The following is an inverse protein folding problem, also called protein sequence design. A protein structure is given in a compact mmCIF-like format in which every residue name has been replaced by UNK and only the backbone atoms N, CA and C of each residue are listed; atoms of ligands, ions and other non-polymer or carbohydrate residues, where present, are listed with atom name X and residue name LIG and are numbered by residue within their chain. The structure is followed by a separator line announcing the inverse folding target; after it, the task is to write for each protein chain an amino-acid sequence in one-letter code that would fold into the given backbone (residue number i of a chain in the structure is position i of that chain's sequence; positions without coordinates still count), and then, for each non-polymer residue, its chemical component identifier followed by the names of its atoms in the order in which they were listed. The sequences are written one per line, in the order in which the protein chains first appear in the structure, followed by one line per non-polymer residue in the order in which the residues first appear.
data_IF_494447800499
#
_entry.id   IF_494447800499
#
_cell.length_a   1.000
_cell.length_b   1.000
_cell.length_c   1.000
_cell.angle_alpha   90.00
_cell.angle_beta   90.00
_cell.angle_gamma   90.00
#
_symmetry.space_group_name_H-M   'P 1'
#
loop_
_entity.id
_entity.type
_entity.pdbx_description
1 polymer ?
#
# COMPACT_ATOMS: atom_id res chain seq x y z
N UNK A 1 13.89 7.73 -30.31
CA UNK A 1 13.06 7.33 -29.36
C UNK A 1 14.28 6.39 -28.50
N UNK A 2 13.80 6.38 -27.62
CA UNK A 2 14.32 5.61 -26.59
C UNK A 2 13.27 4.13 -26.47
N UNK A 3 14.38 3.06 -26.27
CA UNK A 3 12.89 1.78 -26.20
C UNK A 3 12.49 1.89 -24.51
N UNK A 4 11.64 0.97 -24.75
CA UNK A 4 10.77 0.45 -23.24
C UNK A 4 11.70 0.23 -22.35
N UNK A 5 12.48 -0.58 -22.65
CA UNK A 5 13.44 -1.43 -21.95
C UNK A 5 14.57 -0.27 -21.22
N UNK A 6 15.03 0.69 -22.01
CA UNK A 6 16.28 1.62 -21.65
C UNK A 6 15.24 2.95 -20.94
N UNK A 7 14.11 3.09 -20.92
CA UNK A 7 13.32 4.15 -20.21
C UNK A 7 12.67 3.71 -18.75
N UNK A 8 12.57 2.37 -18.84
CA UNK A 8 11.91 1.66 -17.43
C UNK A 8 13.35 1.40 -16.76
N UNK A 9 14.81 0.84 -17.44
CA UNK A 9 16.18 1.30 -16.89
C UNK A 9 16.50 2.34 -15.84
N UNK A 10 16.16 3.78 -16.70
CA UNK A 10 16.36 5.08 -16.25
C UNK A 10 15.53 5.43 -14.70
N UNK A 11 14.60 4.77 -14.93
CA UNK A 11 13.90 4.84 -13.52
C UNK A 11 14.29 4.10 -12.20
N UNK A 12 14.25 2.91 -12.72
CA UNK A 12 15.07 1.78 -11.81
C UNK A 12 16.34 1.60 -11.53
N UNK A 13 17.48 1.89 -12.43
CA UNK A 13 18.66 1.92 -11.66
C UNK A 13 18.94 3.00 -10.69
N UNK A 14 18.23 3.90 -10.29
CA UNK A 14 18.28 4.27 -8.91
C UNK A 14 16.48 4.86 -8.52
N UNK A 15 16.19 3.64 -8.05
CA UNK A 15 14.72 3.90 -7.89
C UNK A 15 14.58 5.28 -6.71
N UNK A 16 15.21 5.19 -5.63
CA UNK A 16 15.24 6.46 -4.75
C UNK A 16 15.54 8.06 -4.99
N UNK A 17 16.25 8.06 -6.11
CA UNK A 17 16.74 9.30 -6.40
C UNK A 17 15.24 9.89 -7.47
N UNK A 18 14.52 7.99 -7.86
CA UNK A 18 13.63 8.65 -9.36
C UNK A 18 12.18 8.97 -8.19
N UNK A 19 12.07 8.42 -6.95
CA UNK A 19 11.21 8.98 -6.07
C UNK A 19 11.18 10.28 -5.55
N UNK A 20 12.44 10.32 -4.84
CA UNK A 20 12.50 11.91 -4.97
C UNK A 20 12.51 13.02 -5.96
N UNK A 21 12.81 12.92 -6.86
CA UNK A 21 12.79 13.89 -8.09
C UNK A 21 11.18 13.94 -8.15
N UNK A 22 10.07 12.65 -8.09
CA UNK A 22 8.96 12.97 -8.27
C UNK A 22 8.22 13.80 -7.09
N UNK A 23 8.76 13.42 -5.72
CA UNK A 23 8.22 13.77 -4.42
C UNK A 23 8.25 15.53 -4.75
N UNK A 24 9.62 16.05 -5.44
CA UNK A 24 10.07 16.99 -5.26
C UNK A 24 9.11 18.27 -6.58
N UNK A 25 8.80 17.40 -7.47
CA UNK A 25 7.53 17.93 -8.30
C UNK A 25 6.61 18.90 -7.43
N UNK A 26 6.25 20.20 -8.34
CA UNK A 26 5.40 21.24 -7.44
C UNK A 26 3.78 20.74 -7.12
N UNK A 27 3.06 20.20 -8.13
CA UNK A 27 1.88 19.59 -7.85
C UNK A 27 1.92 18.47 -6.94
N UNK A 28 3.05 17.77 -7.00
CA UNK A 28 3.23 16.24 -5.90
C UNK A 28 3.63 16.47 -4.68
N UNK A 29 4.52 18.04 -4.26
CA UNK A 29 4.42 18.53 -3.54
C UNK A 29 3.38 19.11 -2.38
N UNK A 30 2.36 20.00 -3.43
CA UNK A 30 1.90 20.76 -2.68
C UNK A 30 0.69 19.82 -2.26
N UNK A 31 0.37 18.87 -3.25
CA UNK A 31 -0.34 17.51 -2.74
C UNK A 31 -0.48 16.87 -1.71
N UNK A 32 0.73 16.62 -1.70
CA UNK A 32 1.33 15.91 -0.56
C UNK A 32 1.47 16.56 1.01
N UNK A 33 1.64 17.92 1.33
CA UNK A 33 1.79 18.82 1.88
C UNK A 33 -0.11 19.06 2.24
N UNK A 34 -0.77 19.34 1.10
CA UNK A 34 -2.28 19.28 1.80
C UNK A 34 -2.57 17.99 2.69
N UNK A 35 -2.31 16.90 2.27
CA UNK A 35 -2.55 15.85 2.37
C UNK A 35 -1.97 15.38 4.20
N UNK A 36 -0.91 15.37 4.37
CA UNK A 36 -0.38 15.47 5.43
C UNK A 36 -0.66 16.21 6.56
N UNK A 37 -1.24 17.84 5.97
CA UNK A 37 -1.74 18.92 7.30
C UNK A 37 -2.95 18.37 7.75
N UNK A 38 -4.02 17.58 6.66
CA UNK A 38 -5.20 17.52 6.93
C UNK A 38 -5.53 16.13 7.30
N UNK A 39 -5.19 15.32 6.74
CA UNK A 39 -5.30 13.78 7.38
C UNK A 39 -5.34 13.86 9.31
N UNK A 40 -4.30 14.26 9.74
CA UNK A 40 -4.88 14.11 11.60
C UNK A 40 -6.09 14.99 11.99
N UNK A 41 -6.95 15.80 10.23
CA UNK A 41 -8.13 16.15 11.49
C UNK A 41 -9.21 14.97 11.01
N UNK A 42 -9.07 14.27 10.27
CA UNK A 42 -9.85 13.02 9.86
C UNK A 42 -10.42 12.22 11.38
N UNK A 43 -11.51 13.04 12.09
CA UNK A 43 -11.95 11.28 12.64
C UNK A 43 -12.92 10.35 12.24
N UNK A 44 -13.72 10.65 11.63
CA UNK A 44 -14.58 9.77 10.95
C UNK A 44 -14.31 9.54 9.50
N UNK A 45 -15.13 8.21 8.69
CA UNK A 45 -15.46 8.37 7.20
C UNK A 45 -16.03 9.50 6.64
N UNK A 46 -17.11 9.78 7.29
CA UNK A 46 -17.65 11.20 7.00
C UNK A 46 -16.69 12.36 6.43
N UNK A 47 -15.87 12.49 7.68
CA UNK A 47 -14.83 13.52 7.40
C UNK A 47 -14.03 13.75 6.35
N UNK A 48 -13.33 12.55 6.37
CA UNK A 48 -12.40 11.44 5.57
C UNK A 48 -13.06 12.18 3.96
N UNK A 49 -14.81 11.81 3.36
CA UNK A 49 -15.37 11.69 2.27
C UNK A 49 -15.67 12.97 2.03
N UNK A 50 -15.69 14.09 3.10
CA UNK A 50 -16.00 15.52 2.87
C UNK A 50 -15.24 16.31 2.41
N UNK A 51 -13.60 15.98 2.65
CA UNK A 51 -12.74 16.87 2.16
C UNK A 51 -12.15 15.88 0.71
N UNK A 52 -12.79 16.21 -0.75
CA UNK A 52 -12.50 16.22 -1.96
C UNK A 52 -10.95 15.95 -2.41
N UNK A 53 -10.28 16.98 -1.59
CA UNK A 53 -8.68 16.70 -2.24
C UNK A 53 -8.19 16.10 -0.93
N UNK A 54 -8.35 15.43 0.09
CA UNK A 54 -7.55 14.47 0.97
C UNK A 54 -8.21 13.33 0.40
N UNK A 55 -9.11 13.01 0.13
CA UNK A 55 -10.39 11.96 -0.62
C UNK A 55 -9.24 10.75 -1.67
N UNK A 56 -9.10 12.12 -3.06
CA UNK A 56 -8.70 12.00 -4.11
C UNK A 56 -6.95 11.75 -4.22
N UNK A 57 -6.26 12.23 -3.55
CA UNK A 57 -4.73 11.88 -2.79
C UNK A 57 -4.92 10.49 -2.47
N UNK A 58 -5.66 9.97 -1.53
CA UNK A 58 -5.73 9.07 -0.96
C UNK A 58 -6.04 7.54 -1.87
N UNK A 59 -7.38 7.72 -2.82
CA UNK A 59 -7.30 6.88 -3.78
C UNK A 59 -6.68 6.82 -4.95
N UNK A 60 -6.09 8.27 -4.69
CA UNK A 60 -5.12 7.83 -6.60
C UNK A 60 -3.56 7.56 -5.89
N UNK A 61 -3.49 7.67 -4.38
CA UNK A 61 -2.50 6.23 -4.16
C UNK A 61 -2.25 5.07 -3.88
N UNK A 62 -3.89 4.69 -4.15
CA UNK A 62 -3.70 2.94 -4.60
C UNK A 62 -3.96 2.75 -5.99
N UNK A 63 -4.04 3.81 -7.17
CA UNK A 63 -3.92 3.20 -8.05
C UNK A 63 -6.18 3.21 -8.37
N UNK A 64 -6.61 3.83 -8.12
CA UNK A 64 -8.15 3.91 -7.81
C UNK A 64 -8.55 5.27 -8.63
N UNK A 65 -7.36 6.11 -9.24
CA UNK A 65 -8.00 7.37 -9.57
C UNK A 65 -9.08 7.45 -10.13
N UNK A 66 -9.36 6.23 -11.01
CA UNK A 66 -10.53 6.17 -12.25
C UNK A 66 -11.82 5.93 -11.41
N UNK A 67 -11.83 5.31 -9.90
CA UNK A 67 -12.96 5.23 -9.10
C UNK A 67 -12.96 6.61 -8.48
N UNK A 68 -12.41 7.85 -7.81
CA UNK A 68 -12.42 8.59 -7.15
C UNK A 68 -14.21 9.43 -7.67
N UNK A 69 -14.53 9.52 -8.51
CA UNK A 69 -15.89 9.93 -8.81
C UNK A 69 -17.03 8.82 -8.57
N UNK A 70 -17.05 7.77 -8.17
CA UNK A 70 -17.96 6.79 -7.73
C UNK A 70 -17.89 6.67 -6.22
N UNK A 71 -18.11 8.19 -5.39
CA UNK A 71 -17.63 8.26 -3.85
C UNK A 71 -18.33 7.69 -3.25
N UNK A 72 -20.28 6.91 -3.82
CA UNK A 72 -20.66 6.04 -2.96
C UNK A 72 -20.29 4.46 -2.61
N UNK A 73 -19.51 4.21 -3.85
CA UNK A 73 -18.90 2.95 -3.97
C UNK A 73 -18.03 2.60 -2.98
N UNK A 74 -17.00 3.97 -3.23
CA UNK A 74 -15.76 4.03 -2.12
C UNK A 74 -16.11 3.91 -0.75
N UNK A 75 -17.25 4.73 -0.49
CA UNK A 75 -17.66 4.57 1.07
C UNK A 75 -18.01 3.25 0.86
N UNK A 76 -19.06 2.46 0.30
CA UNK A 76 -18.71 0.48 1.22
C UNK A 76 -17.78 0.34 1.27
N UNK A 77 -16.67 0.13 0.61
CA UNK A 77 -15.59 -0.44 0.34
C UNK A 77 -14.93 0.16 1.71
N UNK A 78 -15.17 1.29 2.22
CA UNK A 78 -14.30 1.94 3.58
C UNK A 78 -15.23 1.61 4.56
N UNK A 79 -16.45 1.42 4.64
CA UNK A 79 -17.06 0.96 5.68
C UNK A 79 -17.32 0.17 6.53
N UNK A 80 -17.04 -1.27 5.90
CA UNK A 80 -16.68 -2.62 6.27
C UNK A 80 -15.47 -2.89 6.77
N UNK A 81 -14.59 -2.11 6.66
CA UNK A 81 -12.99 -2.36 6.82
C UNK A 81 -12.64 -3.46 5.88
N UNK A 82 -11.42 -4.16 6.73
CA UNK A 82 -11.34 -5.49 6.06
C UNK A 82 -11.27 -7.08 7.43
N UNK A 83 -11.77 -6.67 8.81
CA UNK A 83 -11.95 -7.51 9.30
C UNK A 83 -12.63 -8.62 9.33
N UNK A 84 -13.44 -8.76 8.36
CA UNK A 84 -14.85 -9.58 8.39
C UNK A 84 -14.58 -10.08 6.81
N UNK A 85 -14.09 -11.38 7.16
CA UNK A 85 -14.00 -11.75 5.74
C UNK A 85 -15.30 -11.55 4.80
N UNK A 86 -16.30 -11.35 5.30
CA UNK A 86 -17.80 -11.05 4.63
C UNK A 86 -17.67 -9.61 3.96
N UNK A 87 -16.70 -8.52 4.40
CA UNK A 87 -16.75 -7.17 4.44
C UNK A 87 -17.10 -6.93 2.77
N UNK A 88 -17.64 -6.10 2.18
CA UNK A 88 -17.59 -5.31 0.77
C UNK A 88 -16.01 -5.65 0.31
N UNK A 89 -15.12 -5.01 0.49
CA UNK A 89 -13.85 -5.10 0.26
C UNK A 89 -13.30 -6.42 -0.08
N UNK A 90 -13.40 -7.63 1.06
CA UNK A 90 -13.09 -8.52 1.10
C UNK A 90 -13.26 -9.24 -0.02
N UNK A 91 -14.88 -9.22 -0.72
CA UNK A 91 -15.14 -9.44 -1.69
C UNK A 91 -14.79 -9.37 -3.11
N UNK A 92 -14.36 -7.96 -3.43
CA UNK A 92 -14.20 -7.74 -4.59
C UNK A 92 -12.69 -8.61 -4.89
N UNK A 93 -12.81 -8.91 -6.39
CA UNK A 93 -11.61 -9.25 -6.80
C UNK A 93 -10.39 -8.38 -7.10
N UNK A 94 -10.51 -7.20 -7.12
CA UNK A 94 -9.63 -6.31 -7.57
C UNK A 94 -9.07 -6.56 -6.34
N UNK A 95 -7.89 -6.61 -5.72
CA UNK A 95 -6.91 -6.07 -4.14
C UNK A 95 -6.99 -4.73 -3.99
N UNK A 96 -6.39 -4.11 -5.12
CA UNK A 96 -6.74 -2.48 -4.93
C UNK A 96 -8.18 -2.13 -3.87
N UNK A 97 -8.97 -2.01 -3.57
CA UNK A 97 -9.82 -2.16 -2.54
C UNK A 97 -9.48 -2.31 -1.56
N UNK A 98 -9.50 -4.02 -1.38
CA UNK A 98 -8.85 -4.22 -0.26
C UNK A 98 -7.81 -3.31 0.71
N UNK A 99 -6.68 -3.75 -0.31
CA UNK A 99 -5.60 -2.62 0.16
C UNK A 99 -5.90 -1.33 0.73
N UNK A 100 -6.85 -0.75 0.05
CA UNK A 100 -6.83 1.02 0.69
C UNK A 100 -7.96 0.74 1.51
N UNK A 101 -9.21 0.10 1.79
CA UNK A 101 -9.78 -0.19 2.86
C UNK A 101 -9.44 -0.45 4.15
N UNK A 102 -7.85 -1.99 4.07
CA UNK A 102 -7.01 -2.00 5.10
C UNK A 102 -6.02 -0.84 5.66
N UNK A 103 -5.56 0.30 4.63
CA UNK A 103 -4.70 1.32 5.03
C UNK A 103 -5.90 2.35 5.56
N UNK A 104 -7.30 2.51 5.67
CA UNK A 104 -8.02 3.66 6.21
C UNK A 104 -9.21 2.47 6.91
N UNK A 105 -8.82 1.59 7.54
CA UNK A 105 -10.06 0.87 8.22
C UNK A 105 -10.67 1.76 9.40
N UNK A 106 -11.56 2.72 9.21
CA UNK A 106 -12.05 3.40 10.20
C UNK A 106 -13.31 2.70 11.22
N UNK A 107 -13.72 1.30 10.53
CA UNK A 107 -14.60 0.49 11.10
C UNK A 107 -14.31 -0.19 12.31
N UNK A 108 -12.20 -0.75 12.11
CA UNK A 108 -11.77 -0.78 13.29
C UNK A 108 -11.09 0.08 14.38
N UNK A 109 -11.43 1.14 13.53
CA UNK A 109 -10.54 2.35 14.92
C UNK A 109 -11.60 2.95 15.61
N UNK A 110 -12.85 3.05 15.17
CA UNK A 110 -14.53 3.23 15.31
C UNK A 110 -14.37 2.29 16.71
N UNK A 111 -14.12 1.13 16.59
CA UNK A 111 -14.74 -0.24 17.62
C UNK A 111 -13.68 0.08 18.55
N UNK A 112 -12.56 0.29 18.32
CA UNK A 112 -11.02 0.04 19.24
C UNK A 112 -11.56 1.30 20.39
N UNK A 113 -11.58 2.78 19.81
CA UNK A 113 -11.97 4.07 20.41
C UNK A 113 -13.37 4.09 21.21
N UNK A 114 -14.70 3.02 20.72
CA UNK A 114 -15.87 2.90 21.43
C UNK A 114 -15.73 1.88 22.65
N UNK A 115 -14.85 1.05 22.46
CA UNK A 115 -14.62 0.01 23.45
C UNK A 115 -13.79 0.65 24.75
N UNK A 116 -12.78 1.19 24.43
CA UNK A 116 -11.74 2.19 25.08
C UNK A 116 -12.53 3.10 25.91
N UNK A 117 -12.99 4.19 25.57
CA UNK A 117 -13.95 4.61 26.29
C UNK A 117 -15.25 4.45 27.17
N UNK A 118 -15.86 3.32 26.41
CA UNK A 118 -16.64 2.53 27.59
C UNK A 118 -16.06 2.12 28.43
N UNK A 119 -15.13 1.60 28.81
CA UNK A 119 -14.57 0.17 30.03
C UNK A 119 -13.24 0.85 30.13
N UNK A 120 -12.37 2.08 29.94
CA UNK A 120 -11.30 2.59 30.68
C UNK A 120 -11.94 2.63 31.80
N UNK A 121 -12.69 3.61 32.30
CA UNK A 121 -12.81 4.14 33.35
C UNK A 121 -13.30 2.71 34.92
N UNK A 122 -13.51 1.64 34.22
CA UNK A 122 -13.84 0.60 35.23
C UNK A 122 -12.79 0.30 35.72
N UNK A 123 -11.26 0.02 34.72
CA UNK A 123 -9.95 -0.02 35.00
C UNK A 123 -9.56 0.73 36.87
N UNK A 124 -9.37 0.38 37.39
CA UNK A 124 -8.51 0.87 39.18
C UNK A 124 -7.57 0.66 39.20
N UNK A 125 -6.82 0.09 38.95
CA UNK A 125 -5.29 -0.37 39.37
C UNK A 125 -4.91 -0.61 38.48
N UNK A 126 -3.35 -0.56 38.73
CA UNK A 126 -2.13 -1.09 37.66
C UNK A 126 -2.15 -2.20 37.30
N UNK A 127 -2.47 -3.43 38.35
CA UNK A 127 -2.79 -4.91 38.15
C UNK A 127 -3.86 -5.25 37.12
N UNK A 128 -4.87 -4.34 37.23
CA UNK A 128 -5.85 -4.31 35.91
C UNK A 128 -5.43 -4.01 34.85
N UNK A 129 -5.30 -2.55 35.08
CA UNK A 129 -5.22 -2.28 33.78
C UNK A 129 -3.85 -3.18 32.82
N UNK A 130 -3.09 -3.52 33.15
CA UNK A 130 -1.63 -4.25 32.95
C UNK A 130 -2.15 -5.87 32.23
N UNK A 131 -3.32 -6.19 32.91
CA UNK A 131 -3.59 -7.72 33.20
C UNK A 131 -4.28 -8.22 31.55
N UNK A 132 -4.23 -9.66 31.96
CA UNK A 132 -4.62 -10.19 30.23
C UNK A 132 -6.08 -9.74 30.25
N UNK A 133 -6.82 -9.31 30.76
CA UNK A 133 -8.15 -9.51 31.02
C UNK A 133 -8.44 -7.85 30.32
N UNK A 134 -7.48 -7.03 30.44
CA UNK A 134 -7.48 -5.25 30.32
C UNK A 134 -6.66 -5.07 29.05
N UNK A 135 -6.08 -6.07 28.73
CA UNK A 135 -4.77 -5.84 27.66
C UNK A 135 -5.27 -4.86 26.38
N UNK A 136 -6.71 -5.12 25.67
CA UNK A 136 -7.08 -4.26 24.51
C UNK A 136 -6.72 -2.70 25.01
N UNK A 137 -7.57 -2.57 26.11
CA UNK A 137 -7.35 -1.11 26.75
C UNK A 137 -5.87 -0.80 27.02
N UNK A 138 -4.80 -1.32 27.52
CA UNK A 138 -3.52 -1.51 27.66
C UNK A 138 -2.98 -1.27 26.46
N UNK A 139 -3.40 -2.19 25.38
CA UNK A 139 -2.22 -2.14 24.01
C UNK A 139 -3.04 -0.98 23.23
N UNK A 140 -4.36 -0.20 23.66
CA UNK A 140 -4.83 0.92 22.89
C UNK A 140 -3.58 2.12 23.22
N UNK A 141 -3.68 1.91 24.92
CA UNK A 141 -3.29 2.84 25.30
C UNK A 141 -1.68 3.21 24.98
N UNK A 142 -0.62 2.05 24.80
CA UNK A 142 0.53 2.09 24.26
C UNK A 142 0.79 3.11 22.85
N UNK A 143 -0.84 1.86 22.12
CA UNK A 143 -0.32 2.40 20.55
C UNK A 143 -0.74 3.94 20.47
N UNK A 144 -1.58 4.62 21.50
CA UNK A 144 -1.70 6.11 21.53
C UNK A 144 -0.27 6.61 22.06
N UNK A 145 0.51 6.46 22.52
CA UNK A 145 1.56 7.03 23.18
C UNK A 145 2.86 5.98 21.78
N UNK A 146 2.79 5.60 21.06
CA UNK A 146 3.81 5.11 20.47
C UNK A 146 4.86 4.20 21.54
N UNK A 147 4.74 3.47 22.22
CA UNK A 147 5.06 2.78 22.95
C UNK A 147 5.50 1.15 22.67
N UNK A 148 5.30 0.73 21.66
CA UNK A 148 5.13 -0.33 21.45
C UNK A 148 6.19 -1.47 21.80
N UNK A 149 7.14 -0.42 21.09
CA UNK A 149 9.11 -0.94 21.47
C UNK A 149 9.13 -1.16 22.77
N UNK A 150 8.81 -0.41 24.21
CA UNK A 150 9.01 -0.85 25.05
C UNK A 150 7.92 -2.22 26.13
N UNK A 151 7.10 -2.68 25.38
CA UNK A 151 7.02 -3.58 25.57
C UNK A 151 6.46 -5.13 24.71
N UNK A 152 6.82 -5.40 23.92
CA UNK A 152 7.34 -6.34 23.08
C UNK A 152 7.76 -7.10 23.69
N UNK A 153 8.31 -7.30 25.17
CA UNK A 153 8.65 -8.69 25.76
C UNK A 153 8.01 -8.37 27.01
N UNK A 154 7.87 -9.82 27.89
CA UNK A 154 7.19 -9.93 29.02
C UNK A 154 8.17 -9.01 30.04
N UNK A 155 9.45 -8.69 29.84
CA UNK A 155 10.79 -8.26 30.61
C UNK A 155 9.83 -6.57 30.61
N UNK A 156 10.00 -6.15 29.53
CA UNK A 156 9.83 -5.18 29.21
C UNK A 156 8.13 -4.65 29.97
N UNK A 157 6.92 -5.14 29.70
CA UNK A 157 5.94 -5.04 29.89
C UNK A 157 5.94 -5.21 31.46
N UNK A 158 6.57 -6.37 32.23
CA UNK A 158 6.84 -5.73 33.97
C UNK A 158 7.61 -4.61 34.19
N UNK A 159 8.47 -4.00 33.31
CA UNK A 159 9.12 -2.55 33.59
C UNK A 159 8.23 -1.49 33.60
N UNK A 160 7.71 -1.51 32.57
CA UNK A 160 6.54 -0.34 32.47
C UNK A 160 5.15 -0.57 33.66
N UNK A 161 4.82 -1.62 33.77
CA UNK A 161 3.94 -2.00 34.83
C UNK A 161 4.70 -1.47 36.12
N UNK A 162 5.83 -1.53 36.61
CA UNK A 162 6.69 -1.44 37.55
C UNK A 162 6.49 0.43 37.41
N UNK A 163 6.93 1.08 36.58
CA UNK A 163 6.90 2.51 36.47
C UNK A 163 5.57 3.14 36.63
N UNK A 164 4.59 2.31 36.34
CA UNK A 164 3.16 3.14 36.22
C UNK A 164 2.90 2.57 37.90
N UNK A 165 3.36 1.84 38.78
CA UNK A 165 3.05 1.92 40.10
C UNK A 165 3.73 3.01 40.94
N UNK A 166 5.04 3.56 40.58
CA UNK A 166 5.30 4.84 40.82
C UNK A 166 5.29 5.69 40.27
N UNK A 167 4.55 6.54 38.91
CA UNK A 167 4.03 7.10 38.05
C UNK A 167 5.28 8.27 38.04
N UNK A 168 5.19 9.23 38.20
CA UNK A 168 6.02 10.57 37.33
C UNK A 168 7.41 10.39 38.20
N UNK A 169 7.90 9.26 39.51
CA UNK A 169 8.72 9.61 40.50
C UNK A 169 9.64 7.84 39.73
N UNK A 170 9.06 7.14 38.80
CA UNK A 170 9.17 6.30 38.36
C UNK A 170 11.27 6.42 37.77
N UNK A 171 12.20 5.46 37.64
CA UNK A 171 13.51 5.61 37.23
C UNK A 171 13.64 5.17 36.44
N UNK A 172 12.59 4.55 35.86
CA UNK A 172 12.26 4.27 33.83
C UNK A 172 12.41 5.05 33.23
N UNK A 173 13.95 4.83 32.11
CA UNK A 173 13.62 5.86 31.48
C UNK A 173 15.11 5.49 29.86
N UNK A 174 14.41 6.35 29.08
CA UNK A 174 14.62 5.72 27.45
C UNK A 174 15.90 6.72 26.92
N UNK A 175 17.25 6.13 26.14
CA UNK A 175 17.71 6.80 25.67
C UNK A 175 17.96 7.91 24.49
N UNK A 176 16.62 7.20 23.97
CA UNK A 176 15.99 7.99 22.81
C UNK A 176 15.05 9.17 23.63
N UNK A 177 15.32 10.19 23.67
CA UNK A 177 14.45 11.72 24.41
C UNK A 177 13.36 12.05 23.83
N UNK A 178 13.04 11.45 22.58
CA UNK A 178 11.57 11.54 22.09
C UNK A 178 10.65 10.45 22.82
N UNK A 179 11.12 9.13 22.71
CA UNK A 179 10.61 7.84 23.58
C UNK A 179 10.42 8.36 24.48
N UNK A 180 11.45 8.61 25.86
CA UNK A 180 11.52 9.39 27.14
C UNK A 180 10.18 10.03 27.11
N UNK A 181 10.07 11.05 26.31
CA UNK A 181 8.93 12.13 26.33
C UNK A 181 7.71 11.66 25.89
N UNK A 182 7.56 10.69 25.56
CA UNK A 182 6.07 9.76 25.04
C UNK A 182 5.75 8.76 26.22
N UNK A 183 6.74 8.29 26.78
CA UNK A 183 6.88 7.55 28.36
C UNK A 183 6.35 8.27 29.10
N UNK A 184 6.98 9.69 29.11
CA UNK A 184 6.37 10.28 30.91
C UNK A 184 5.12 10.92 30.45
N UNK A 185 4.62 11.09 29.57
CA UNK A 185 3.15 11.67 28.79
C UNK A 185 2.58 10.99 29.07
N UNK A 186 2.51 8.90 28.87
CA UNK A 186 1.97 8.03 29.29
C UNK A 186 2.01 7.71 30.72
N UNK A 187 3.15 8.25 31.94
CA UNK A 187 2.86 7.74 32.93
C UNK A 187 1.90 8.98 33.30
N UNK A 188 1.94 10.48 32.89
CA UNK A 188 0.96 11.33 33.40
C UNK A 188 -0.69 10.73 32.68
N UNK A 189 -0.75 10.41 31.76
CA UNK A 189 -2.30 10.34 31.90
C UNK A 189 -2.39 8.91 32.31
N UNK A 190 -1.94 8.37 32.81
CA UNK A 190 -2.32 6.62 33.85
C UNK A 190 -1.69 6.76 34.89
N UNK A 191 -1.95 8.36 35.88
CA UNK A 191 -1.25 8.55 37.01
C UNK A 191 -1.52 7.73 38.43
N UNK A 192 -2.03 6.37 38.22
CA UNK A 192 -3.02 5.47 39.27
C UNK A 192 -1.60 6.10 40.92
N UNK A 193 -0.75 6.41 40.66
CA UNK A 193 0.42 6.69 41.66
C UNK A 193 -0.62 8.36 42.60
N UNK A 194 -0.69 9.05 41.62
CA UNK A 194 -0.55 10.00 42.34
C UNK A 194 -2.56 10.31 42.41
N UNK A 195 -3.60 9.86 41.35
CA UNK A 195 -5.20 9.79 41.39
C UNK A 195 -5.80 8.13 41.72
N UNK A 196 -4.49 7.09 42.50
CA UNK A 196 -5.32 6.14 42.91
C UNK A 196 -6.37 5.51 41.89
N UNK A 197 -7.71 5.20 42.10
CA UNK A 197 -8.64 4.64 41.78
C UNK A 197 -9.30 5.74 40.74
N UNK A 198 -8.91 7.16 40.83
CA UNK A 198 -9.31 7.90 39.74
C UNK A 198 -8.71 8.30 38.67
N UNK A 199 -7.75 7.44 38.42
CA UNK A 199 -6.43 7.65 37.39
C UNK A 199 -7.20 7.43 35.72
N UNK A 200 -8.20 6.68 35.81
CA UNK A 200 -8.49 6.42 34.74
C UNK A 200 -10.00 7.10 34.32
N UNK A 201 -10.67 7.70 35.13
CA UNK A 201 -11.90 8.25 35.80
C UNK A 201 -12.27 9.74 35.14
N UNK A 202 -10.51 10.01 34.70
CA UNK A 202 -10.74 11.63 34.63
C UNK A 202 -10.99 11.70 32.94
N UNK A 203 -12.27 12.01 32.21
CA UNK A 203 -12.90 11.92 31.00
C UNK A 203 -12.25 12.67 29.92
N UNK A 204 -11.16 13.78 30.61
CA UNK A 204 -10.78 14.88 29.62
C UNK A 204 -9.42 14.59 29.42
N UNK A 205 -8.20 13.67 30.38
CA UNK A 205 -7.48 12.64 30.19
C UNK A 205 -7.72 11.79 29.47
N UNK A 206 -8.51 11.15 29.72
CA UNK A 206 -9.03 9.70 28.75
C UNK A 206 -9.16 10.31 26.84
N UNK A 207 -9.94 11.52 27.48
CA UNK A 207 -10.11 11.95 25.81
C UNK A 207 -9.01 12.45 24.97
N UNK A 208 -7.81 12.45 25.73
CA UNK A 208 -6.68 13.49 25.13
C UNK A 208 -5.66 12.06 24.83
N UNK A 209 -6.28 10.76 25.87
CA UNK A 209 -5.82 9.23 25.38
C UNK A 209 -6.38 8.59 23.76
N UNK A 210 -7.75 9.06 23.66
CA UNK A 210 -8.55 8.93 22.29
C UNK A 210 -7.81 9.67 21.29
N UNK A 211 -7.31 11.15 21.79
CA UNK A 211 -7.19 12.20 20.63
C UNK A 211 -5.73 11.84 19.61
N UNK A 212 -4.76 11.42 20.85
CA UNK A 212 -3.69 10.50 20.47
C UNK A 212 -3.44 9.37 19.89
N UNK A 213 -4.11 8.71 20.05
CA UNK A 213 -4.34 7.19 19.40
C UNK A 213 -4.70 7.60 17.82
N UNK A 214 -5.85 8.47 17.62
CA UNK A 214 -6.32 9.01 16.30
C UNK A 214 -5.48 9.56 15.98
N UNK A 215 -4.53 10.47 16.33
CA UNK A 215 -3.01 11.01 15.70
C UNK A 215 -2.24 10.41 15.57
N UNK A 216 -2.13 9.17 16.14
CA UNK A 216 -0.66 8.30 15.94
C UNK A 216 -1.68 7.46 14.51
N UNK A 217 -2.62 6.67 14.66
CA UNK A 217 -3.07 6.29 13.12
C UNK A 217 -2.94 6.79 12.34
N UNK A 218 -3.82 8.50 12.24
CA UNK A 218 -3.58 9.33 10.60
C UNK A 218 -2.23 9.16 10.99
N UNK A 219 -0.71 9.55 11.42
CA UNK A 219 0.48 9.60 10.87
C UNK A 219 0.77 8.28 10.34
N UNK A 220 0.57 7.35 10.59
CA UNK A 220 0.99 6.15 10.66
C UNK A 220 0.39 6.04 8.82
N UNK A 221 -0.96 6.13 8.72
CA UNK A 221 -1.64 6.02 7.34
C UNK A 221 -1.21 6.86 6.62
N UNK A 222 -0.97 8.60 6.59
CA UNK A 222 0.26 9.32 6.38
C UNK A 222 1.08 8.57 5.05
N UNK A 223 1.89 8.72 6.36
CA UNK A 223 3.28 7.98 5.85
C UNK A 223 3.71 6.82 4.65
N UNK A 224 2.27 6.01 4.36
CA UNK A 224 2.12 4.97 3.79
C UNK A 224 1.41 5.47 2.51
N UNK A 225 0.55 6.30 2.52
CA UNK A 225 -0.34 6.66 1.82
C UNK A 225 0.72 7.75 1.21
N UNK A 226 1.60 8.46 1.73
CA UNK A 226 2.38 9.67 0.32
C UNK A 226 3.67 8.71 0.28
N UNK A 227 4.11 7.68 0.38
CA UNK A 227 5.17 6.82 -0.26
C UNK A 227 4.40 6.18 -1.91
N UNK A 228 3.15 5.82 -1.13
CA UNK A 228 2.34 4.75 -2.29
C UNK A 228 2.01 6.13 -3.63
N UNK A 229 1.48 7.04 -3.29
CA UNK A 229 1.03 8.65 -3.88
C UNK A 229 2.32 8.54 -4.48
N UNK A 230 3.55 8.93 -4.11
CA UNK A 230 4.36 9.03 -4.94
C UNK A 230 4.95 8.65 -6.24
N UNK A 231 4.91 7.54 -5.53
CA UNK A 231 5.54 5.77 -6.87
C UNK A 231 3.79 5.67 -7.66
N UNK A 232 3.42 6.12 -7.36
CA UNK A 232 1.81 5.85 -8.43
C UNK A 232 2.22 7.12 -9.09
N UNK A 233 2.97 8.87 -8.82
CA UNK A 233 2.88 9.50 -9.77
C UNK A 233 3.95 9.17 -10.39
N UNK A 234 4.99 8.44 -10.28
CA UNK A 234 6.00 8.22 -11.05
C UNK A 234 6.33 7.00 -12.22
N UNK A 235 5.14 6.01 -11.61
CA UNK A 235 4.37 5.08 -12.29
C UNK A 235 4.01 5.55 -13.45
N UNK A 236 3.08 6.99 -13.39
CA UNK A 236 2.35 7.85 -14.33
C UNK A 236 3.04 8.61 -15.12
N UNK A 237 4.11 9.29 -14.54
CA UNK A 237 4.79 10.25 -15.41
C UNK A 237 5.77 9.24 -16.37
N UNK A 238 6.46 8.12 -15.86
CA UNK A 238 6.93 7.48 -16.75
C UNK A 238 6.47 6.81 -17.85
N UNK A 239 4.85 6.63 -17.92
CA UNK A 239 4.13 6.44 -18.96
C UNK A 239 3.40 7.25 -19.94
N UNK A 240 3.36 8.56 -19.46
CA UNK A 240 3.20 9.86 -20.03
C UNK A 240 3.77 9.72 -21.55
N UNK A 241 5.30 9.51 -21.65
CA UNK A 241 5.95 9.43 -22.93
C UNK A 241 5.89 7.79 -23.20
N UNK A 242 5.39 6.70 -22.38
CA UNK A 242 5.31 5.26 -22.70
C UNK A 242 4.91 4.97 -21.74
N UNK A 243 3.53 4.05 -22.10
CA UNK A 243 2.57 3.23 -21.56
C UNK A 243 3.12 2.18 -21.15
N UNK A 244 3.63 1.56 -21.81
CA UNK A 244 4.49 -0.16 -21.34
C UNK A 244 5.44 0.22 -20.52
N UNK A 245 5.78 1.65 -20.17
CA UNK A 245 7.43 1.74 -19.47
C UNK A 245 6.65 1.93 -17.92
N UNK A 246 4.74 2.25 -17.74
CA UNK A 246 4.15 2.23 -16.21
C UNK A 246 3.61 1.19 -16.33
N UNK A 247 3.20 -0.17 -17.12
CA UNK A 247 3.18 -1.21 -17.31
C UNK A 247 4.19 -2.01 -15.94
N UNK A 248 5.37 -2.03 -17.21
CA UNK A 248 6.63 -2.32 -16.64
C UNK A 248 6.66 -2.62 -14.81
N UNK A 249 7.16 -0.88 -14.84
CA UNK A 249 7.12 -0.39 -13.44
C UNK A 249 5.86 -0.88 -12.38
N UNK A 250 4.35 -0.75 -12.55
CA UNK A 250 3.80 -1.42 -12.01
C UNK A 250 3.60 -3.36 -11.34
N UNK A 251 3.96 -3.70 -12.83
CA UNK A 251 4.05 -5.10 -12.66
C UNK A 251 5.33 -5.49 -11.92
N UNK A 252 6.48 -4.79 -11.74
CA UNK A 252 7.92 -4.89 -10.82
C UNK A 252 7.10 -5.17 -9.52
N UNK A 253 6.45 -4.17 -9.01
CA UNK A 253 5.81 -3.94 -7.80
C UNK A 253 4.82 -4.87 -7.22
N UNK A 254 3.79 -5.01 -8.28
CA UNK A 254 3.21 -6.13 -7.91
C UNK A 254 3.21 -7.64 -7.61
N UNK A 255 3.98 -8.20 -9.11
CA UNK A 255 4.04 -9.63 -9.23
C UNK A 255 4.47 -10.48 -8.27
N UNK A 256 5.83 -9.66 -7.04
CA UNK A 256 5.97 -10.59 -5.88
C UNK A 256 4.77 -11.41 -5.18
N UNK A 257 3.30 -10.26 -5.49
CA UNK A 257 2.45 -10.84 -4.42
C UNK A 257 1.27 -11.90 -5.21
N UNK A 258 1.50 -11.73 -6.44
CA UNK A 258 1.00 -12.90 -7.16
C UNK A 258 1.09 -14.23 -7.05
N UNK A 259 0.28 -15.14 -6.75
CA UNK A 259 0.02 -16.41 -6.14
C UNK A 259 -0.81 -17.28 -7.18
N UNK A 260 -1.81 -16.82 -7.62
CA UNK A 260 -2.14 -17.68 -9.40
C UNK A 260 -3.14 -16.66 -10.38
N UNK A 261 -3.10 -17.08 -11.51
CA UNK A 261 -3.95 -16.80 -12.66
C UNK A 261 -4.80 -15.86 -12.23
N UNK A 262 -5.65 -15.56 -11.42
CA UNK A 262 -7.31 -15.21 -11.11
C UNK A 262 -6.59 -13.72 -10.86
N UNK A 263 -5.32 -13.30 -10.19
CA UNK A 263 -4.81 -12.28 -9.50
C UNK A 263 -4.63 -11.48 -10.67
N UNK A 264 -4.05 -12.11 -11.77
CA UNK A 264 -3.50 -11.40 -13.26
C UNK A 264 -4.92 -11.16 -13.37
N UNK A 265 -5.63 -11.95 -14.11
CA UNK A 265 -6.68 -11.13 -14.83
C UNK A 265 -7.57 -10.37 -13.86
N UNK A 266 -8.01 -10.18 -12.84
CA UNK A 266 -8.11 -9.33 -11.96
C UNK A 266 -7.89 -7.83 -12.27
N UNK A 267 -6.81 -7.39 -12.38
CA UNK A 267 -5.88 -6.46 -12.69
C UNK A 267 -5.77 -6.18 -14.35
N UNK A 268 -6.32 -4.86 -15.04
CA UNK A 268 -6.02 -4.87 -16.37
C UNK A 268 -4.61 -4.77 -16.63
N UNK A 269 -3.66 -4.42 -15.70
CA UNK A 269 -2.70 -4.08 -15.89
C UNK A 269 -1.54 -5.24 -15.85
N UNK A 270 -1.88 -5.63 -15.06
CA UNK A 270 -1.39 -6.92 -14.63
C UNK A 270 -1.78 -8.26 -15.99
N UNK A 271 -2.76 -8.09 -16.55
CA UNK A 271 -3.24 -8.86 -17.49
C UNK A 271 -2.37 -8.93 -18.74
N UNK A 272 -2.23 -7.48 -19.22
CA UNK A 272 -1.50 -6.69 -20.52
C UNK A 272 -0.31 -6.74 -20.45
N UNK A 273 0.56 -7.23 -19.28
CA UNK A 273 1.78 -7.27 -19.31
C UNK A 273 2.02 -8.60 -19.21
N UNK A 274 0.93 -9.20 -18.80
CA UNK A 274 1.73 -10.97 -18.91
C UNK A 274 1.24 -11.60 -20.47
N UNK A 275 -0.37 -11.21 -20.76
CA UNK A 275 -0.49 -11.34 -22.19
C UNK A 275 0.54 -11.27 -23.32
N UNK A 276 0.97 -10.08 -22.92
CA UNK A 276 2.23 -9.29 -23.79
C UNK A 276 3.45 -10.50 -23.87
N UNK A 277 4.26 -10.57 -22.97
CA UNK A 277 5.19 -11.25 -22.31
C UNK A 277 4.69 -12.75 -23.31
N UNK A 278 3.43 -13.18 -22.65
CA UNK A 278 3.30 -14.24 -23.35
C UNK A 278 3.29 -14.57 -25.03
N UNK A 279 3.25 -13.52 -25.53
CA UNK A 279 2.89 -13.51 -27.07
C UNK A 279 1.86 -13.86 -27.24
N UNK A 280 0.34 -13.29 -26.15
CA UNK A 280 -0.74 -13.86 -26.44
C UNK A 280 -1.82 -12.98 -26.99
N UNK A 281 -2.57 -13.58 -27.86
CA UNK A 281 -3.41 -12.95 -28.29
C UNK A 281 -4.57 -12.08 -28.02
N UNK A 282 -5.17 -10.98 -28.05
CA UNK A 282 -6.38 -10.77 -27.21
C UNK A 282 -7.99 -11.15 -27.27
N UNK A 283 -7.85 -12.46 -28.20
CA UNK A 283 -9.01 -13.03 -28.08
C UNK A 283 -9.17 -14.14 -27.30
N UNK A 284 -8.13 -14.17 -26.34
CA UNK A 284 -8.13 -15.42 -25.39
C UNK A 284 -8.86 -14.50 -24.01
N UNK A 285 -9.24 -13.58 -24.26
CA UNK A 285 -10.45 -12.84 -23.17
C UNK A 285 -11.89 -12.73 -23.08
N UNK A 286 -11.76 -13.35 -24.99
CA UNK A 286 -13.09 -13.75 -25.22
C UNK A 286 -13.47 -15.03 -24.90
N UNK A 287 -12.54 -16.01 -24.27
CA UNK A 287 -13.06 -17.61 -24.03
C UNK A 287 -13.48 -17.55 -22.30
N UNK A 288 -13.84 -18.95 -22.08
CA UNK A 288 -14.15 -19.46 -20.35
C UNK A 288 -12.88 -18.99 -19.45
N UNK A 289 -13.41 -18.64 -18.22
CA UNK A 289 -12.43 -17.84 -17.49
C UNK A 289 -11.35 -18.64 -16.72
N UNK A 290 -12.04 -19.82 -16.72
CA UNK A 290 -11.26 -21.46 -15.84
C UNK A 290 -10.29 -21.33 -17.24
N UNK A 291 -10.72 -21.45 -18.32
CA UNK A 291 -9.74 -21.99 -19.82
C UNK A 291 -8.97 -20.64 -19.99
N UNK A 292 -9.19 -19.52 -19.38
CA UNK A 292 -7.97 -18.07 -18.97
C UNK A 292 -6.81 -18.82 -18.33
N UNK A 293 -7.48 -18.85 -17.01
CA UNK A 293 -6.92 -19.21 -15.59
C UNK A 293 -5.36 -20.46 -15.80
N UNK A 294 -5.68 -21.34 -16.70
CA UNK A 294 -5.64 -22.39 -17.11
C UNK A 294 -4.66 -22.07 -17.80
N UNK A 295 -4.20 -21.33 -18.69
CA UNK A 295 -3.53 -21.16 -20.14
C UNK A 295 -2.12 -20.29 -19.15
N UNK A 296 -2.78 -19.44 -18.59
CA UNK A 296 -2.40 -18.61 -18.06
C UNK A 296 -1.00 -18.95 -16.51
N UNK A 297 -1.77 -20.16 -15.90
CA UNK A 297 -1.20 -20.79 -15.31
C UNK A 297 -0.31 -22.32 -15.94
N UNK A 298 -0.64 -23.03 -16.93
CA UNK A 298 0.42 -23.36 -17.32
C UNK A 298 1.74 -23.08 -18.00
N UNK A 299 1.73 -21.73 -18.13
CA UNK A 299 2.96 -21.21 -19.01
C UNK A 299 3.88 -19.82 -17.92
N UNK A 300 2.88 -19.65 -16.73
CA UNK A 300 3.89 -19.00 -16.15
C UNK A 300 4.18 -19.83 -14.43
N UNK A 301 5.34 -19.86 -13.91
CA UNK A 301 5.13 -20.06 -12.33
C UNK A 301 5.74 -19.22 -11.27
N UNK A 302 4.22 -18.98 -10.92
CA UNK A 302 3.94 -17.63 -10.04
C UNK A 302 5.00 -17.58 -9.37
N UNK A 303 5.73 -18.50 -8.57
CA UNK A 303 6.69 -18.15 -7.79
C UNK A 303 7.72 -17.70 -7.92
N UNK A 304 8.37 -17.95 -9.50
CA UNK A 304 8.95 -16.80 -10.16
C UNK A 304 9.76 -15.47 -9.94
N UNK A 305 8.20 -14.86 -9.92
CA UNK A 305 7.79 -13.41 -9.73
C UNK A 305 8.61 -13.16 -8.14
N UNK A 306 8.67 -14.12 -7.28
CA UNK A 306 9.38 -13.54 -6.21
C UNK A 306 10.73 -13.85 -6.15
N UNK A 307 11.25 -14.22 -7.25
CA UNK A 307 12.84 -14.22 -7.49
C UNK A 307 13.02 -12.99 -8.32
N UNK A 308 14.13 -11.77 -8.34
CA UNK A 308 14.50 -10.97 -8.47
C UNK A 308 15.32 -11.03 -10.30
N UNK A 309 15.59 -11.89 -10.77
CA UNK A 309 16.43 -12.03 -11.44
C UNK A 309 15.57 -12.56 -12.64
N UNK A 310 14.53 -13.76 -12.20
CA UNK A 310 13.68 -14.34 -13.44
C UNK A 310 12.63 -13.06 -13.28
N UNK A 311 11.58 -12.44 -12.24
CA UNK A 311 11.03 -11.43 -12.77
C UNK A 311 11.59 -10.07 -13.29
N UNK A 312 13.02 -9.74 -13.39
CA UNK A 312 13.88 -8.97 -14.03
C UNK A 312 13.60 -9.39 -15.84
N UNK A 313 13.86 -10.73 -15.71
CA UNK A 313 13.77 -11.22 -17.29
C UNK A 313 12.35 -11.42 -18.07
N UNK A 314 11.25 -11.45 -17.36
CA UNK A 314 10.03 -11.31 -17.48
C UNK A 314 9.91 -10.01 -17.99
N UNK A 315 10.06 -9.04 -17.09
CA UNK A 315 10.05 -7.61 -17.40
C UNK A 315 10.67 -7.69 -18.64
N UNK A 316 12.07 -8.20 -18.78
CA UNK A 316 12.32 -7.66 -20.08
C UNK A 316 11.97 -8.30 -21.85
N UNK A 317 11.54 -9.39 -21.26
CA UNK A 317 10.61 -10.39 -22.21
C UNK A 317 9.67 -9.08 -22.92
N UNK A 318 8.55 -8.81 -21.91
CA UNK A 318 7.48 -7.63 -21.83
C UNK A 318 8.14 -6.57 -22.56
N UNK A 319 8.79 -6.07 -22.26
CA UNK A 319 9.40 -4.35 -22.89
C UNK A 319 9.92 -4.42 -24.64
N UNK A 320 10.58 -5.54 -24.07
CA UNK A 320 10.73 -6.01 -25.91
C UNK A 320 9.94 -6.52 -27.00
N UNK A 321 8.42 -6.83 -26.47
CA UNK A 321 7.42 -7.47 -27.27
C UNK A 321 6.71 -6.44 -27.44
N UNK A 322 6.94 -5.30 -26.48
CA UNK A 322 5.93 -4.35 -26.21
C UNK A 322 6.11 -3.24 -26.82
N UNK A 323 7.34 -3.42 -27.38
CA UNK A 323 8.42 -2.26 -28.80
C UNK A 323 8.14 -2.83 -29.68
N UNK A 324 8.22 -4.08 -30.18
CA UNK A 324 7.51 -4.90 -31.33
C UNK A 324 6.27 -4.37 -32.02
N UNK A 325 4.93 -4.79 -30.60
CA UNK A 325 3.97 -4.17 -30.76
C UNK A 325 3.40 -3.09 -31.05
N UNK A 326 4.14 -1.99 -30.45
CA UNK A 326 4.28 -0.47 -31.06
C UNK A 326 4.97 0.23 -31.96
N UNK A 327 5.59 -0.62 -33.30
CA UNK A 327 5.72 -0.70 -33.91
C UNK A 327 7.47 -0.02 -33.62
N UNK A 328 7.84 0.09 -32.67
CA UNK A 328 9.26 0.62 -32.09
C UNK A 328 10.81 -0.29 -32.26
N UNK A 329 10.38 -1.06 -33.25
CA UNK A 329 11.63 -1.27 -33.64
C UNK A 329 12.57 -0.57 -34.20
N UNK A 330 14.25 -0.86 -33.10
CA UNK A 330 15.17 -0.11 -34.31
C UNK A 330 15.31 0.12 -35.86
N UNK A 331 14.90 -2.02 -36.55
CA UNK A 331 14.40 -1.70 -37.90
C UNK A 331 13.44 -1.01 -38.52
N UNK A 332 12.23 -0.64 -37.81
CA UNK A 332 10.89 0.50 -38.38
C UNK A 332 11.90 2.05 -38.29
N UNK A 333 12.50 2.17 -37.93
CA UNK A 333 13.25 3.51 -37.26
C UNK A 333 14.29 4.00 -38.81
N UNK A 334 15.10 2.55 -38.83
CA UNK A 334 16.04 2.69 -40.01
C UNK A 334 15.54 2.72 -41.83
N UNK A 335 14.77 1.74 -41.75
CA UNK A 335 13.80 1.44 -43.07
C UNK A 335 13.08 2.77 -43.42
N UNK A 336 12.44 3.50 -41.92
CA UNK A 336 11.42 4.71 -42.59
C UNK A 336 12.40 5.88 -42.69
N UNK A 337 13.85 5.96 -42.21
CA UNK A 337 14.91 6.92 -43.03
C UNK A 337 14.89 6.56 -44.47
N UNK A 338 14.72 5.21 -44.80
CA UNK A 338 15.83 4.89 -46.08
C UNK A 338 14.71 5.07 -47.07
N UNK A 339 13.15 4.38 -46.84
CA UNK A 339 12.39 4.59 -47.89
C UNK A 339 11.20 5.01 -48.07
N UNK A 340 10.92 6.00 -47.21
CA UNK A 340 9.75 7.53 -47.38
C UNK A 340 8.52 6.78 -47.33
N UNK A 341 8.37 5.44 -47.08
CA UNK A 341 6.49 5.24 -46.86
C UNK A 341 6.54 4.34 -46.02
N UNK A 342 5.61 3.95 -45.10
CA UNK A 342 5.42 2.65 -44.30
C UNK A 342 4.72 1.25 -44.82
N UNK A 343 5.48 0.40 -45.60
CA UNK A 343 4.75 -0.71 -46.01
C UNK A 343 4.74 -1.22 -44.05
N UNK A 344 3.56 -2.05 -44.19
CA UNK A 344 3.27 -2.84 -43.01
C UNK A 344 3.83 -4.13 -43.05
N UNK A 345 5.32 -4.18 -42.71
CA UNK A 345 5.61 -5.60 -42.69
C UNK A 345 5.46 -6.20 -41.57
N UNK A 346 4.34 -6.91 -41.74
CA UNK A 346 3.68 -7.50 -40.52
C UNK A 346 4.58 -8.80 -39.87
N UNK A 347 4.99 -8.97 -39.02
CA UNK A 347 5.93 -10.43 -38.86
C UNK A 347 4.76 -11.47 -38.78
N UNK A 348 5.11 -12.22 -40.02
CA UNK A 348 5.03 -13.78 -40.43
C UNK A 348 4.31 -14.39 -38.95
N UNK A 349 3.09 -15.01 -39.28
CA UNK A 349 2.80 -15.98 -38.11
C UNK A 349 3.75 -17.18 -37.74
N UNK A 350 4.73 -17.40 -38.27
CA UNK A 350 5.53 -18.60 -38.87
C UNK A 350 6.72 -17.95 -37.72
N UNK A 351 6.69 -17.05 -38.08
CA UNK A 351 8.15 -15.87 -37.17
C UNK A 351 7.69 -15.87 -35.68
N UNK A 352 6.40 -15.83 -35.48
CA UNK A 352 5.91 -15.72 -34.34
C UNK A 352 6.15 -17.31 -33.62
N UNK A 353 5.77 -18.08 -34.36
CA UNK A 353 6.02 -19.52 -33.69
C UNK A 353 6.98 -20.13 -34.00
N UNK A 354 8.23 -19.67 -34.43
CA UNK A 354 9.65 -20.26 -34.54
C UNK A 354 10.34 -19.06 -33.15
N UNK A 355 9.75 -17.66 -32.74
CA UNK A 355 10.43 -17.64 -31.16
C UNK A 355 9.77 -18.38 -30.11
N UNK A 356 8.46 -18.87 -30.62
CA UNK A 356 7.60 -19.37 -29.33
C UNK A 356 8.32 -20.70 -29.30
N UNK A 357 9.09 -21.20 -30.08
CA UNK A 357 9.75 -22.73 -30.30
C UNK A 357 11.61 -22.74 -29.58
N UNK A 358 11.89 -21.40 -29.82
CA UNK A 358 13.06 -21.27 -29.15
C UNK A 358 12.37 -21.81 -26.96
N UNK A 359 13.13 -23.11 -27.23
CA UNK A 359 13.31 -23.45 -25.56
C UNK A 359 14.17 -22.66 -24.83
N UNK A 360 13.99 -22.29 -23.80
CA UNK A 360 14.95 -21.13 -22.92
C UNK A 360 15.69 -22.25 -22.51
N UNK A 361 16.94 -22.88 -22.71
CA UNK A 361 17.97 -23.75 -21.92
C UNK A 361 18.11 -24.77 -22.06
N UNK A 362 18.55 -25.41 -23.27
CA UNK A 362 19.09 -26.67 -23.08
C UNK A 362 20.36 -26.89 -21.68
N UNK A 363 20.24 -28.13 -21.35
CA UNK A 363 20.99 -28.41 -20.46
C UNK A 363 21.19 -27.61 -19.16
#
# INVERSE_FOLDING_TARGET
MTTTMLSYQAVTRNITQSLARTAAKPDVAASTAYFEKHIGKVKTLDDFMKDDRLYRYAVDAFGLGEMAYAKAFMRKVLEGGVSSPNSFANKLSDKRYRDFAAAFDFSTEQTETTYFAANIAKVKTVTAFTSNSASRMFDYAIEAFGLESVVDTPKEKAAVTAALHLGKDSPLHFDDAALDTRFRAFLRAFDFAGKGLKATSDTAAMQQVVDRHNGAVRADQAKGTVEKYTRQKMELDAGASNESVRLALYFQRKAPGITDAYQVMADPALLKVVQTALGLPKEIGAIDLDRQAQIYASRIKFADFKDPVKLQSFITRFTALADVANGQTAASSAVSILVGQPTAAGVSMDTLFSIQNLRLGGV
#
